data_IF_310832430366
#
_entry.id   IF_310832430366
#
_cell.length_a   1.000
_cell.length_b   1.000
_cell.length_c   1.000
_cell.angle_alpha   90.00
_cell.angle_beta   90.00
_cell.angle_gamma   90.00
#
_symmetry.space_group_name_H-M   'P 1'
#
loop_
_entity.id
_entity.type
_entity.pdbx_description
1 polymer ?
#
# COMPACT_ATOMS: atom_id res chain seq x y z
N UNK A 1 1.82 -11.93 5.49
CA UNK A 1 1.82 -11.00 4.61
C UNK A 1 2.64 -11.53 2.80
N UNK A 2 2.06 -11.41 1.84
CA UNK A 2 1.74 -12.29 0.88
C UNK A 2 3.39 -12.21 0.23
N UNK A 3 3.80 -13.52 -0.73
CA UNK A 3 5.30 -13.84 -1.22
C UNK A 3 5.77 -13.14 -2.35
N UNK A 4 5.21 -12.01 -2.42
CA UNK A 4 5.77 -11.00 -3.49
C UNK A 4 6.69 -9.79 -3.08
N UNK A 5 8.12 -9.67 -2.97
CA UNK A 5 8.58 -8.66 -2.73
C UNK A 5 8.90 -7.64 -3.15
N UNK A 6 7.67 -7.54 -3.98
CA UNK A 6 7.14 -5.84 -4.30
C UNK A 6 5.93 -5.68 -4.86
N UNK A 7 5.23 -4.92 -4.67
CA UNK A 7 4.19 -4.57 -5.76
C UNK A 7 4.70 -3.69 -7.16
N UNK A 8 4.24 -4.62 -8.52
CA UNK A 8 4.56 -4.48 -9.54
C UNK A 8 3.25 -3.21 -9.85
N UNK A 9 2.55 -2.68 -8.89
CA UNK A 9 1.16 -1.90 -9.48
C UNK A 9 0.44 -2.18 -10.05
N UNK A 10 -0.21 -3.40 -10.05
CA UNK A 10 -1.22 -4.11 -10.63
C UNK A 10 -2.23 -4.67 -8.92
N UNK A 11 -3.20 -4.15 -8.62
CA UNK A 11 -4.15 -4.54 -7.67
C UNK A 11 -4.47 -5.77 -7.47
N UNK A 12 -4.06 -6.99 -8.96
CA UNK A 12 -4.73 -7.98 -8.70
C UNK A 12 -3.60 -8.90 -8.13
N UNK A 13 -2.34 -8.64 -8.68
CA UNK A 13 -1.21 -9.25 -8.30
C UNK A 13 -0.51 -8.69 -6.71
N UNK A 14 -1.44 -7.94 -5.86
CA UNK A 14 -0.98 -7.39 -4.33
C UNK A 14 -2.19 -7.11 -3.77
N UNK A 15 -1.70 -7.30 -2.77
CA UNK A 15 -2.62 -7.30 -1.30
C UNK A 15 -2.78 -5.52 -0.99
N UNK A 16 -3.85 -4.74 -0.74
CA UNK A 16 -4.21 -3.68 -0.20
C UNK A 16 -4.94 -3.24 0.65
N UNK A 17 -4.45 -1.90 0.94
CA UNK A 17 -5.14 -1.47 2.07
C UNK A 17 -5.81 -0.30 1.01
N UNK A 18 -7.23 0.12 1.17
CA UNK A 18 -7.85 0.94 0.48
C UNK A 18 -8.50 2.06 1.57
N UNK A 19 -9.21 3.03 0.97
CA UNK A 19 -9.84 4.38 1.76
C UNK A 19 -9.06 4.23 3.19
N UNK A 20 -8.22 4.61 3.47
CA UNK A 20 -7.89 4.79 4.27
C UNK A 20 -7.98 6.41 5.04
N UNK A 21 -7.89 6.81 6.39
CA UNK A 21 -8.67 7.90 6.53
C UNK A 21 -7.70 7.86 8.10
N UNK A 22 -7.32 9.06 7.98
CA UNK A 22 -7.08 9.57 9.77
C UNK A 22 -7.85 9.75 10.89
N UNK A 23 -8.57 9.39 11.70
CA UNK A 23 -9.76 9.89 12.42
C UNK A 23 -8.92 11.12 13.69
N UNK A 24 -9.86 12.07 13.41
CA UNK A 24 -9.22 12.55 14.63
C UNK A 24 -10.30 12.66 15.99
N UNK A 25 -9.44 13.36 17.34
CA UNK A 25 -10.26 12.59 18.01
C UNK A 25 -11.70 13.11 18.54
N UNK A 26 -11.96 14.05 17.40
CA UNK A 26 -13.88 14.59 17.30
C UNK A 26 -14.63 13.41 16.61
N UNK A 27 -13.71 12.50 15.57
CA UNK A 27 -14.53 11.30 14.95
C UNK A 27 -14.40 11.60 13.31
N UNK A 28 -13.71 13.09 13.14
CA UNK A 28 -13.69 13.29 11.70
C UNK A 28 -12.40 12.09 11.03
N UNK A 29 -13.00 11.66 9.51
CA UNK A 29 -12.42 10.76 8.95
C UNK A 29 -11.44 11.58 7.75
N UNK A 30 -10.50 11.87 7.65
CA UNK A 30 -9.66 12.91 6.86
C UNK A 30 -9.21 12.12 5.84
N UNK A 31 -8.72 12.07 4.76
CA UNK A 31 -7.44 11.53 3.84
C UNK A 31 -6.43 12.00 4.39
N UNK A 32 -5.49 10.53 4.58
CA UNK A 32 -3.97 10.89 5.13
C UNK A 32 -3.33 12.44 4.01
N UNK A 33 -2.92 13.63 5.20
CA UNK A 33 -2.20 14.50 4.66
C UNK A 33 -1.24 14.48 3.64
N UNK A 34 -0.48 15.54 2.81
CA UNK A 34 0.15 15.27 1.50
C UNK A 34 1.53 14.94 2.29
N UNK A 35 1.88 15.05 3.77
CA UNK A 35 2.67 14.98 4.36
C UNK A 35 3.00 14.08 5.10
N UNK A 36 3.35 13.21 4.41
CA UNK A 36 3.56 11.20 4.60
C UNK A 36 4.77 11.18 4.55
N UNK A 37 5.15 10.20 5.49
CA UNK A 37 7.03 9.55 5.36
C UNK A 37 6.75 8.15 5.43
N UNK A 38 7.38 7.73 4.47
CA UNK A 38 7.64 5.99 4.00
C UNK A 38 8.30 5.98 4.48
N UNK A 39 8.14 4.52 5.41
CA UNK A 39 9.06 3.93 5.95
C UNK A 39 9.30 2.42 5.97
N UNK A 40 10.22 2.04 5.23
CA UNK A 40 10.32 0.20 5.13
C UNK A 40 11.47 0.50 5.70
N UNK A 41 11.75 -1.14 6.55
CA UNK A 41 12.53 -1.36 6.83
C UNK A 41 13.98 -2.09 5.76
N UNK A 42 15.26 -1.66 6.02
CA UNK A 42 16.37 -1.68 4.87
C UNK A 42 16.84 -2.94 4.95
N UNK A 43 16.05 -4.33 4.97
CA UNK A 43 16.10 -5.82 4.94
C UNK A 43 16.14 -5.76 3.35
N UNK A 44 15.46 -4.86 2.95
CA UNK A 44 15.00 -5.36 1.55
C UNK A 44 14.05 -6.32 1.19
N UNK A 45 13.88 -6.94 2.07
CA UNK A 45 12.96 -8.43 2.12
C UNK A 45 11.28 -7.91 1.78
N UNK A 46 10.45 -6.63 2.74
CA UNK A 46 9.34 -5.68 2.22
C UNK A 46 9.94 -5.04 1.48
N UNK A 47 8.60 -4.65 1.01
CA UNK A 47 8.43 -3.74 0.47
C UNK A 47 6.78 -3.20 0.00
N UNK A 48 6.30 -2.13 -0.11
CA UNK A 48 5.23 -1.47 -0.18
C UNK A 48 5.03 -0.44 -1.29
N UNK A 49 4.10 0.08 -1.83
CA UNK A 49 3.96 1.25 -2.59
C UNK A 49 2.43 1.95 -2.33
N UNK A 50 3.08 3.33 -2.40
CA UNK A 50 2.14 4.24 -2.10
C UNK A 50 1.14 4.67 -2.80
N UNK A 51 0.05 4.38 -2.97
CA UNK A 51 -0.85 4.96 -4.89
C UNK A 51 -1.31 6.19 -4.36
N UNK A 52 -1.56 6.90 -3.31
CA UNK A 52 -2.00 7.48 -2.42
C UNK A 52 -3.70 7.75 -2.99
N UNK A 53 -3.87 9.31 -3.02
CA UNK A 53 -5.26 9.00 -3.85
C UNK A 53 -5.74 8.54 -5.15
N UNK A 54 -6.33 7.09 -5.23
CA UNK A 54 -6.59 6.62 -6.34
C UNK A 54 -7.76 6.94 -7.25
N UNK A 55 -8.60 8.04 -7.50
CA UNK A 55 -9.78 8.02 -7.96
C UNK A 55 -10.33 7.37 -8.80
N UNK A 56 -9.63 7.46 -10.05
CA UNK A 56 -10.51 6.32 -11.19
C UNK A 56 -11.17 4.83 -11.04
N UNK A 57 -10.39 3.98 -10.02
CA UNK A 57 -10.77 2.98 -9.38
C UNK A 57 -11.74 2.92 -7.79
N UNK A 58 -11.92 4.20 -7.52
CA UNK A 58 -12.90 4.53 -6.53
C UNK A 58 -12.32 4.14 -4.59
N UNK A 59 -11.01 3.77 -5.21
CA UNK A 59 -10.70 3.16 -3.87
C UNK A 59 -9.55 4.01 -2.82
N UNK A 60 -9.71 5.54 -2.86
CA UNK A 60 -9.45 6.35 -2.12
C UNK A 60 -7.57 6.42 -1.93
N UNK A 61 -7.54 6.81 -0.56
CA UNK A 61 -5.87 6.78 -0.42
C UNK A 61 -5.67 5.25 -0.35
N UNK A 62 -4.64 4.71 -0.63
CA UNK A 62 -4.20 3.21 -0.72
C UNK A 62 -3.14 2.73 -0.96
N UNK A 63 -2.60 2.07 0.08
CA UNK A 63 -1.41 1.04 0.02
C UNK A 63 -1.32 -0.37 -0.32
N UNK A 64 -0.31 -0.76 -1.39
CA UNK A 64 -0.25 -1.91 -1.64
C UNK A 64 1.01 -2.67 -1.06
N UNK A 65 0.88 -4.15 -1.30
CA UNK A 65 2.17 -5.03 -0.32
C UNK A 65 2.02 -5.94 -0.94
N UNK A 66 3.03 -6.90 -0.67
CA UNK A 66 2.85 -7.82 -1.70
C UNK A 66 3.18 -7.77 -3.39
N UNK A 67 3.26 -9.04 -4.28
CA UNK A 67 2.99 -8.72 -5.87
C UNK A 67 3.15 -9.62 -6.06
N UNK A 68 3.85 -10.08 -7.73
CA UNK A 68 3.66 -11.25 -8.05
C UNK A 68 4.43 -12.14 -7.44
N UNK A 69 4.02 -13.18 -6.78
CA UNK A 69 4.83 -14.21 -6.33
C UNK A 69 5.92 -14.60 -6.91
N UNK A 70 7.67 -14.45 -6.18
CA UNK A 70 8.74 -15.05 -6.74
C UNK A 70 8.44 -16.57 -7.02
N UNK A 71 9.63 -16.81 -8.83
CA UNK A 71 9.93 -18.24 -8.53
C UNK A 71 10.84 -18.52 -8.13
N UNK A 72 10.49 -19.26 -7.04
CA UNK A 72 11.37 -20.05 -6.02
C UNK A 72 12.36 -21.36 -7.12
N UNK A 73 13.25 -20.81 -7.92
CA UNK A 73 14.18 -21.94 -8.52
C UNK A 73 14.92 -22.36 -8.03
N UNK A 74 14.63 -23.88 -7.63
CA UNK A 74 15.25 -24.56 -6.78
C UNK A 74 16.69 -24.98 -7.91
#
# INVERSE_FOLDING_TARGET
MGSGHKPDGDFRHATYFRTLKWVSATGDALPPSRKISEWVDKSNVYGFKNHHVVIRQRKGYTISFGGPGGYCGG
#
